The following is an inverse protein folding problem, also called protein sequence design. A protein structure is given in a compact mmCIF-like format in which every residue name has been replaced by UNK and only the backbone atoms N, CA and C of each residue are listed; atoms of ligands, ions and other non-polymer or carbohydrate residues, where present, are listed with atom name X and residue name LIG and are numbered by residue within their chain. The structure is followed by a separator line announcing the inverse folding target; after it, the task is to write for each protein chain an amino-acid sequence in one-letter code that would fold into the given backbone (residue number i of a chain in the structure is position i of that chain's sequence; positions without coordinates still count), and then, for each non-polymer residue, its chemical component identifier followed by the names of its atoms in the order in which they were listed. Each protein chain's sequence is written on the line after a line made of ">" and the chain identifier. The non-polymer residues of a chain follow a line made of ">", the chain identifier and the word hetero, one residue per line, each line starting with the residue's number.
data_IF_833626878860
#
_entry.id   IF_833626878860
#
_cell.length_a   1.000
_cell.length_b   1.000
_cell.length_c   1.000
_cell.angle_alpha   90.00
_cell.angle_beta   90.00
_cell.angle_gamma   90.00
#
_symmetry.space_group_name_H-M   'P 1'
#
loop_
_entity.id
_entity.type
_entity.pdbx_description
1 polymer ?
#
# COMPACT_ATOMS: atom_id res chain seq x y z
N UNK A 1 -16.82 25.29 -26.83
CA UNK A 1 -16.71 24.37 -25.77
C UNK A 1 -15.67 24.48 -24.61
N UNK A 2 -16.13 24.77 -23.06
CA UNK A 2 -15.08 24.68 -22.36
C UNK A 2 -13.92 23.24 -22.43
N UNK A 3 -12.83 23.85 -21.83
CA UNK A 3 -11.60 23.03 -22.13
C UNK A 3 -11.80 22.68 -20.51
N UNK A 4 -11.69 20.79 -20.86
CA UNK A 4 -11.78 19.93 -19.86
C UNK A 4 -10.46 20.51 -18.54
N UNK A 5 -10.80 19.77 -17.47
CA UNK A 5 -10.17 20.57 -16.20
C UNK A 5 -8.84 19.07 -16.63
N UNK A 6 -7.36 20.28 -16.32
CA UNK A 6 -6.25 19.05 -16.10
C UNK A 6 -6.10 18.43 -15.00
N UNK A 7 -6.19 17.77 -15.07
CA UNK A 7 -5.77 16.72 -13.56
C UNK A 7 -4.28 16.47 -13.64
N UNK A 8 -3.93 16.04 -12.49
CA UNK A 8 -2.49 15.63 -12.11
C UNK A 8 -2.02 14.18 -13.06
N UNK A 9 -3.14 13.44 -12.88
CA UNK A 9 -2.79 11.87 -13.34
C UNK A 9 -4.15 11.89 -14.45
N UNK A 10 -3.82 11.06 -15.22
CA UNK A 10 -5.24 10.30 -16.18
C UNK A 10 -4.85 9.17 -16.69
N UNK A 11 -5.44 8.39 -16.41
CA UNK A 11 -7.37 8.74 -16.56
C UNK A 11 -7.60 8.74 -15.47
N UNK A 12 -8.96 9.78 -15.38
CA UNK A 12 -9.33 9.57 -14.05
C UNK A 12 -10.58 8.47 -13.81
N UNK A 13 -10.49 8.25 -12.10
CA UNK A 13 -11.26 7.32 -11.72
C UNK A 13 -12.35 6.23 -12.15
N UNK A 14 -13.27 7.42 -13.23
CA UNK A 14 -14.55 6.69 -13.71
C UNK A 14 -14.28 6.02 -14.73
N UNK A 15 -13.37 6.32 -15.20
CA UNK A 15 -12.65 6.20 -17.14
C UNK A 15 -12.18 4.70 -16.56
N UNK A 16 -11.49 4.65 -15.90
CA UNK A 16 -10.18 3.21 -15.83
C UNK A 16 -9.56 3.34 -14.60
N UNK A 17 -10.59 2.52 -13.67
CA UNK A 17 -10.06 2.94 -11.77
C UNK A 17 -8.35 1.87 -11.85
N UNK A 18 -8.27 0.91 -12.60
CA UNK A 18 -7.17 0.11 -12.50
C UNK A 18 -6.15 0.80 -13.11
N UNK A 19 -5.70 1.30 -14.05
CA UNK A 19 -5.13 2.41 -14.04
C UNK A 19 -4.57 3.54 -13.55
N UNK A 20 -6.09 4.42 -12.99
CA UNK A 20 -5.76 5.89 -12.42
C UNK A 20 -5.28 4.79 -11.36
N UNK A 21 -5.70 4.15 -10.38
CA UNK A 21 -4.66 3.28 -9.41
C UNK A 21 -3.51 3.37 -9.42
N UNK A 22 -2.77 2.97 -10.23
CA UNK A 22 -1.53 2.60 -10.78
C UNK A 22 -0.34 4.16 -10.43
N UNK A 23 -1.09 5.08 -11.38
CA UNK A 23 -1.24 6.57 -11.39
C UNK A 23 -1.24 7.51 -10.14
N UNK A 24 -2.20 6.97 -9.17
CA UNK A 24 -2.14 7.42 -7.82
C UNK A 24 -0.65 7.07 -7.17
N UNK A 25 -0.74 5.55 -6.90
CA UNK A 25 0.29 5.12 -6.40
C UNK A 25 1.40 6.08 -7.02
N UNK A 26 1.75 5.82 -8.13
CA UNK A 26 3.09 6.29 -8.52
C UNK A 26 3.11 7.76 -8.22
N UNK A 27 2.28 8.38 -8.67
CA UNK A 27 2.48 10.05 -8.56
C UNK A 27 2.68 10.53 -7.15
N UNK A 28 2.27 9.81 -6.10
CA UNK A 28 2.39 9.40 -4.56
C UNK A 28 3.52 9.18 -3.81
N UNK A 29 4.63 8.83 -4.67
CA UNK A 29 5.63 8.45 -4.44
C UNK A 29 5.64 6.83 -3.01
N UNK A 30 4.39 6.14 -3.25
CA UNK A 30 3.90 5.16 -2.57
C UNK A 30 4.50 4.21 -2.50
N UNK A 31 4.42 3.56 -4.06
CA UNK A 31 5.19 2.14 -4.07
C UNK A 31 5.46 1.91 -5.54
N UNK A 32 6.35 0.79 -5.79
CA UNK A 32 6.93 0.63 -7.43
C UNK A 32 6.59 -0.64 -7.59
N UNK A 33 6.47 -1.09 -9.07
CA UNK A 33 6.55 -2.60 -9.23
C UNK A 33 8.00 -3.06 -8.61
N UNK A 34 8.01 -4.24 -8.63
CA UNK A 34 9.41 -4.73 -8.62
C UNK A 34 9.46 -6.11 -9.49
N UNK A 35 10.67 -6.62 -9.73
CA UNK A 35 10.95 -7.33 -11.02
C UNK A 35 10.20 -8.71 -10.45
N UNK A 36 10.04 -8.91 -9.58
CA UNK A 36 9.27 -9.99 -9.28
C UNK A 36 7.57 -10.20 -9.89
N UNK A 37 7.17 -10.42 -10.86
CA UNK A 37 5.44 -10.58 -11.01
C UNK A 37 4.44 -10.41 -9.83
N UNK A 38 3.75 -9.69 -9.41
CA UNK A 38 2.91 -9.63 -8.14
C UNK A 38 3.49 -9.38 -7.22
N UNK A 39 4.85 -8.65 -7.11
CA UNK A 39 5.54 -7.87 -6.05
C UNK A 39 5.42 -6.55 -6.14
N UNK A 40 5.46 -6.01 -5.27
CA UNK A 40 5.54 -4.05 -5.29
C UNK A 40 7.01 -3.92 -4.36
N UNK A 41 7.90 -2.93 -4.50
CA UNK A 41 8.58 -1.65 -3.17
C UNK A 41 7.20 -0.69 -2.77
N UNK A 42 7.72 -1.13 -1.17
CA UNK A 42 6.69 -0.03 -1.17
C UNK A 42 7.73 0.87 -0.68
N UNK A 43 7.56 2.22 -0.71
CA UNK A 43 8.50 3.45 -0.43
C UNK A 43 8.19 3.86 0.47
N UNK A 44 9.23 4.38 1.13
CA UNK A 44 9.48 5.32 2.70
C UNK A 44 8.05 5.98 3.03
N UNK A 45 7.84 6.68 2.15
CA UNK A 45 6.22 7.41 2.33
C UNK A 45 4.75 6.87 2.67
N UNK A 46 4.66 5.31 1.54
CA UNK A 46 4.01 4.26 1.51
C UNK A 46 3.99 3.67 3.01
N UNK A 47 5.35 2.95 3.05
CA UNK A 47 5.71 2.30 4.45
C UNK A 47 5.51 2.81 5.65
N UNK A 48 5.59 4.40 5.76
CA UNK A 48 5.18 4.95 6.46
C UNK A 48 3.32 5.16 7.16
N UNK A 49 2.84 5.14 6.08
CA UNK A 49 1.32 4.58 6.58
C UNK A 49 1.20 3.41 6.99
N UNK A 50 1.91 2.55 6.66
CA UNK A 50 1.45 0.71 7.28
C UNK A 50 2.26 0.95 8.99
N UNK A 51 3.41 1.76 9.05
CA UNK A 51 3.95 1.99 10.22
C UNK A 51 2.99 2.48 11.32
N UNK A 52 2.25 3.27 10.58
CA UNK A 52 0.69 4.35 11.46
C UNK A 52 0.54 3.45 11.78
N UNK A 53 -0.49 2.98 10.69
CA UNK A 53 -1.62 1.52 11.34
C UNK A 53 -0.65 -0.18 12.23
N UNK A 54 0.37 -0.14 12.23
CA UNK A 54 0.85 -0.74 13.51
C UNK A 54 0.84 -0.94 14.26
N UNK A 55 1.26 0.66 14.62
CA UNK A 55 1.39 1.42 15.73
C UNK A 55 0.32 1.34 16.58
N UNK A 56 -1.03 1.63 15.82
CA UNK A 56 -2.09 1.87 16.45
C UNK A 56 -2.90 1.05 16.97
N UNK A 57 -2.73 -0.01 16.31
CA UNK A 57 -3.24 -1.58 15.71
C UNK A 57 -2.47 -2.36 17.06
N UNK A 58 -1.34 -2.46 17.26
CA UNK A 58 -0.80 -3.29 18.13
C UNK A 58 -1.08 -2.81 19.79
N UNK A 59 -0.89 -1.09 19.77
CA UNK A 59 -1.48 -0.80 21.22
C UNK A 59 -2.71 -1.06 21.38
N UNK A 60 -3.53 -1.14 20.53
CA UNK A 60 -4.79 -1.57 20.76
C UNK A 60 -5.69 -3.08 21.42
N UNK A 61 -4.27 -4.08 20.34
CA UNK A 61 -4.29 -5.42 21.01
C UNK A 61 -3.77 -5.55 22.23
N UNK A 62 -2.69 -5.15 22.65
CA UNK A 62 -1.85 -4.76 24.25
C UNK A 62 -2.99 -4.56 25.32
N UNK A 63 -3.90 -3.81 24.50
CA UNK A 63 -4.67 -2.96 25.68
C UNK A 63 -5.49 -4.19 26.01
N UNK A 64 -6.08 -5.34 25.66
CA UNK A 64 -7.12 -6.24 25.36
C UNK A 64 -6.03 -7.56 25.98
N UNK A 65 -4.99 -7.40 26.17
CA UNK A 65 -3.82 -8.76 27.11
C UNK A 65 -3.43 -9.35 25.98
N UNK A 66 -3.39 -8.90 24.46
CA UNK A 66 -2.65 -10.00 23.59
C UNK A 66 -1.25 -9.54 23.83
N UNK A 67 -0.81 -11.11 23.20
CA UNK A 67 0.84 -10.61 23.55
C UNK A 67 1.61 -10.72 21.35
N UNK A 68 2.53 -10.27 20.86
CA UNK A 68 2.99 -10.44 19.54
C UNK A 68 3.94 -12.18 20.01
N UNK A 69 4.06 -12.77 18.87
CA UNK A 69 4.63 -13.56 18.70
C UNK A 69 5.42 -13.70 17.31
N UNK A 70 6.33 -14.33 17.08
CA UNK A 70 7.03 -14.78 15.59
C UNK A 70 7.15 -15.81 15.15
N UNK A 71 6.82 -16.46 14.40
CA UNK A 71 7.05 -17.91 14.07
C UNK A 71 7.96 -17.91 13.10
N UNK A 72 8.33 -19.43 12.52
CA UNK A 72 9.37 -19.54 11.26
C UNK A 72 8.62 -19.18 9.89
N UNK A 73 8.53 -18.46 8.79
CA UNK A 73 8.36 -18.32 8.00
C UNK A 73 7.91 -19.58 6.60
N UNK A 74 8.83 -20.76 7.29
CA UNK A 74 8.88 -21.98 6.56
C UNK A 74 8.36 -22.94 7.28
N UNK A 75 7.52 -23.86 7.15
CA UNK A 75 6.88 -24.59 6.90
C UNK A 75 7.37 -25.88 6.84
N UNK A 76 7.75 -27.18 7.17
CA UNK A 76 8.58 -28.42 7.14
C UNK A 76 7.41 -29.10 6.47
N UNK A 77 8.15 -29.93 4.92
CA UNK A 77 7.04 -31.00 4.79
C UNK A 77 7.54 -32.52 5.92
N UNK A 78 6.62 -32.57 6.03
CA UNK A 78 6.49 -34.28 7.27
C UNK A 78 8.01 -34.86 6.98
#
# INVERSE_FOLDING_TARGET
>A
MAKAPKNAISPTRDENYPEWFQQVIKAADLAEPSDVRGCMVIKPWGYAIWENMQRVLDRMFKETGHENAYFPLFIPMS
#
